data_IF_469200086382
#
_entry.id   IF_469200086382
#
_cell.length_a   1.000
_cell.length_b   1.000
_cell.length_c   1.000
_cell.angle_alpha   90.00
_cell.angle_beta   90.00
_cell.angle_gamma   90.00
#
_symmetry.space_group_name_H-M   'P 1'
#
loop_
_entity.id
_entity.type
_entity.pdbx_description
1 polymer ?
#
# COMPACT_ATOMS: atom_id res chain seq x y z
N UNK A 1 -15.18 -5.67 -8.61
CA UNK A 1 -14.70 -4.56 -7.63
C UNK A 1 -13.92 -4.38 -6.08
N UNK A 2 -12.37 -4.28 -5.96
CA UNK A 2 -12.13 -4.61 -4.82
C UNK A 2 -11.80 -2.90 -4.09
N UNK A 3 -12.79 -3.24 -3.05
CA UNK A 3 -12.37 -1.88 -1.96
C UNK A 3 -11.51 -1.50 -0.89
N UNK A 4 -11.02 -0.77 -0.43
CA UNK A 4 -10.05 -0.72 0.50
C UNK A 4 -10.57 -0.47 1.32
N UNK A 5 -10.60 -1.69 3.00
CA UNK A 5 -11.44 -0.97 3.93
C UNK A 5 -10.54 -0.32 4.93
N UNK A 6 -12.00 0.13 5.44
CA UNK A 6 -11.31 1.86 6.69
C UNK A 6 -10.59 0.77 7.56
N UNK A 7 -10.53 -0.52 8.22
CA UNK A 7 -9.45 -0.80 9.21
C UNK A 7 -8.02 -1.20 9.08
N UNK A 8 -6.71 -0.71 9.88
CA UNK A 8 -5.89 -0.37 8.76
C UNK A 8 -4.92 -1.63 9.00
N UNK A 9 -5.61 -2.53 9.66
CA UNK A 9 -4.67 -3.93 9.65
C UNK A 9 -5.60 -4.89 8.44
N UNK A 10 -7.02 -4.59 8.48
CA UNK A 10 -7.55 -5.53 7.15
C UNK A 10 -7.43 -4.82 5.67
N UNK A 11 -6.32 -3.29 5.90
CA UNK A 11 -5.91 -3.08 4.13
C UNK A 11 -4.78 -4.17 4.08
N UNK A 12 -4.07 -4.31 5.15
CA UNK A 12 -2.46 -5.10 5.20
C UNK A 12 -2.73 -6.33 4.14
N UNK A 13 -3.27 -7.41 4.27
CA UNK A 13 -3.14 -8.50 3.45
C UNK A 13 -3.65 -8.16 1.89
N UNK A 14 -4.39 -6.68 1.62
CA UNK A 14 -4.92 -6.10 0.20
C UNK A 14 -3.53 -5.87 -0.43
N UNK A 15 -3.30 -5.15 0.27
CA UNK A 15 -1.65 -3.95 0.53
C UNK A 15 -0.65 -5.16 -0.24
N UNK A 16 -0.53 -5.82 0.75
CA UNK A 16 0.74 -7.02 0.64
C UNK A 16 0.60 -7.81 -0.86
N UNK A 17 -0.60 -8.19 -1.11
CA UNK A 17 -1.17 -9.02 -2.55
C UNK A 17 -0.51 -7.87 -3.75
N UNK A 18 -0.80 -6.62 -3.64
CA UNK A 18 -0.38 -5.52 -4.60
C UNK A 18 1.12 -5.45 -4.47
N UNK A 19 1.41 -5.24 -3.45
CA UNK A 19 3.38 -5.03 -3.38
C UNK A 19 4.07 -6.04 -4.15
N UNK A 20 3.50 -7.35 -4.03
CA UNK A 20 3.61 -8.33 -4.44
C UNK A 20 3.80 -8.92 -6.31
N UNK A 21 3.55 -7.87 -6.53
CA UNK A 21 3.32 -7.34 -7.87
C UNK A 21 4.69 -6.74 -8.46
N UNK A 22 5.15 -5.72 -7.80
CA UNK A 22 6.44 -5.20 -7.87
C UNK A 22 7.98 -6.08 -7.86
N UNK A 23 8.31 -5.59 -8.45
CA UNK A 23 10.31 -6.35 -8.43
C UNK A 23 11.43 -5.43 -7.97
N UNK A 24 11.57 -6.57 -6.65
CA UNK A 24 12.77 -5.22 -5.92
C UNK A 24 13.72 -5.16 -7.01
N UNK A 25 14.20 -3.92 -7.00
CA UNK A 25 15.24 -3.33 -8.13
C UNK A 25 14.73 -2.61 -9.02
N UNK A 26 13.60 -2.51 -9.39
CA UNK A 26 12.52 -1.57 -10.14
C UNK A 26 12.38 -0.96 -9.98
N UNK A 27 12.31 0.47 -10.59
CA UNK A 27 11.98 1.44 -10.53
C UNK A 27 10.90 1.93 -11.62
N UNK A 28 9.36 2.55 -11.28
CA UNK A 28 8.46 2.46 -11.90
C UNK A 28 7.61 3.65 -11.78
N UNK A 29 7.57 3.99 -13.29
CA UNK A 29 6.66 5.52 -13.53
C UNK A 29 4.90 4.94 -13.41
N UNK A 30 4.22 6.37 -12.60
CA UNK A 30 2.90 6.89 -12.15
C UNK A 30 1.88 5.50 -12.81
N UNK A 31 2.26 5.78 -13.90
CA UNK A 31 1.11 4.95 -14.98
C UNK A 31 1.33 3.51 -15.27
N UNK A 32 2.59 2.91 -14.43
CA UNK A 32 3.02 1.21 -14.15
C UNK A 32 2.37 1.07 -13.00
N UNK A 33 2.23 1.92 -12.34
CA UNK A 33 1.99 1.76 -10.75
C UNK A 33 0.33 1.58 -10.81
N UNK A 34 0.03 2.31 -11.61
CA UNK A 34 -1.84 2.30 -11.70
C UNK A 34 -2.08 1.43 -12.80
N UNK A 35 -1.33 1.06 -13.69
CA UNK A 35 -1.76 -0.77 -14.17
C UNK A 35 -1.77 -1.60 -13.73
N UNK A 36 -0.65 -1.90 -12.27
CA UNK A 36 -0.25 -2.53 -11.44
C UNK A 36 -1.46 -2.72 -10.47
N UNK A 37 -1.98 -2.24 -10.03
CA UNK A 37 -3.06 -1.85 -8.69
C UNK A 37 -4.29 -2.24 -9.63
N UNK A 38 -4.45 -0.87 -10.74
CA UNK A 38 -6.01 -1.49 -11.46
C UNK A 38 -5.89 -3.10 -11.50
N UNK A 39 -5.31 -4.05 -12.12
CA UNK A 39 -5.39 -5.52 -12.40
C UNK A 39 -5.84 -6.15 -11.12
N UNK A 40 -5.98 -5.56 -10.07
CA UNK A 40 -6.54 -6.10 -9.18
C UNK A 40 -8.23 -5.73 -8.89
N UNK A 41 -8.71 -5.34 -10.19
CA UNK A 41 -10.11 -4.87 -10.66
C UNK A 41 -10.52 -3.88 -9.28
N UNK A 42 -10.20 -2.93 -9.65
CA UNK A 42 -10.03 -1.82 -8.36
C UNK A 42 -10.07 -0.38 -9.17
N UNK A 43 -11.17 0.32 -8.86
CA UNK A 43 -11.21 2.28 -9.28
C UNK A 43 -10.48 3.19 -8.77
N UNK A 44 -10.70 2.82 -7.28
CA UNK A 44 -9.76 3.71 -6.89
C UNK A 44 -8.09 3.75 -6.34
N UNK A 45 -7.45 3.21 -7.78
CA UNK A 45 -5.93 3.44 -7.74
C UNK A 45 -5.05 4.20 -7.09
N UNK A 46 -5.79 5.29 -7.04
CA UNK A 46 -4.69 6.83 -6.24
C UNK A 46 -4.85 6.67 -4.69
N UNK A 47 -6.52 6.03 -4.00
CA UNK A 47 -6.26 5.67 -2.73
C UNK A 47 -5.09 4.72 -2.15
N UNK A 48 -5.16 2.97 -2.91
CA UNK A 48 -4.40 2.10 -2.65
C UNK A 48 -2.89 2.22 -3.38
N UNK A 49 -2.51 3.60 -4.38
CA UNK A 49 -1.35 4.08 -4.36
C UNK A 49 -0.75 4.97 -2.90
N UNK A 50 -1.62 5.52 -2.95
CA UNK A 50 -1.19 6.53 -1.47
C UNK A 50 -1.14 5.33 -0.16
N UNK A 51 -1.29 4.52 -0.24
CA UNK A 51 -1.67 4.15 1.42
C UNK A 51 -0.79 2.71 1.30
N UNK A 52 0.22 2.26 -0.03
CA UNK A 52 1.06 1.61 -0.79
C UNK A 52 2.45 2.21 0.18
N UNK A 53 2.51 3.72 0.26
CA UNK A 53 3.75 4.51 0.21
C UNK A 53 3.50 4.53 2.07
N UNK A 54 2.05 5.11 2.58
CA UNK A 54 1.82 5.23 3.84
C UNK A 54 2.06 4.32 4.72
N UNK A 55 1.82 3.08 4.23
CA UNK A 55 2.16 2.10 5.13
C UNK A 55 4.10 1.42 5.00
N UNK A 56 4.28 2.14 3.82
CA UNK A 56 5.71 1.64 3.40
C UNK A 56 5.94 0.44 2.86
N UNK A 57 5.23 0.14 1.78
CA UNK A 57 5.29 -0.88 0.84
C UNK A 57 6.49 -0.30 -0.72
N UNK A 58 5.42 0.71 -0.79
CA UNK A 58 6.14 1.32 -1.87
C UNK A 58 6.59 2.50 -1.14
N UNK A 59 7.76 3.49 -1.98
CA UNK A 59 8.75 4.74 -1.77
C UNK A 59 8.18 5.21 -3.02
N UNK A 60 8.01 6.79 -3.10
CA UNK A 60 8.10 7.58 -4.09
C UNK A 60 9.01 8.94 -4.48
N UNK A 61 9.64 8.99 -5.36
CA UNK A 61 10.36 10.39 -5.71
C UNK A 61 9.48 11.78 -6.04
N UNK A 62 8.87 12.32 -5.44
CA UNK A 62 8.01 13.45 -5.39
C UNK A 62 8.34 14.44 -6.57
N UNK A 63 9.79 14.55 -7.06
CA UNK A 63 10.17 15.53 -8.23
C UNK A 63 10.07 14.80 -9.65
N UNK A 64 10.84 13.11 -9.71
CA UNK A 64 10.65 12.53 -10.81
C UNK A 64 9.52 11.38 -11.27
N UNK A 65 8.37 11.57 -10.12
CA UNK A 65 7.02 11.01 -10.09
C UNK A 65 7.43 9.57 -10.25
N UNK A 66 8.42 8.59 -9.61
CA UNK A 66 8.93 7.44 -10.24
C UNK A 66 8.52 6.61 -8.26
N UNK A 67 8.36 5.21 -8.72
CA UNK A 67 7.82 4.74 -7.68
C UNK A 67 9.02 2.84 -7.48
N UNK A 68 9.06 2.71 -6.21
CA UNK A 68 9.77 1.45 -6.33
C UNK A 68 9.33 1.01 -4.86
N UNK A 69 9.76 -1.10 -4.78
CA UNK A 69 9.24 -1.68 -3.89
C UNK A 69 10.10 -1.55 -2.90
N UNK A 70 10.20 -1.60 -1.56
CA UNK A 70 10.89 -1.36 -0.23
C UNK A 70 10.70 -2.57 0.13
N UNK A 71 9.21 -3.03 0.12
CA UNK A 71 8.64 -4.52 1.20
C UNK A 71 7.56 -5.25 0.54
N UNK A 72 7.09 -6.44 0.10
CA UNK A 72 5.95 -7.22 0.15
C UNK A 72 5.08 -7.62 1.65
N UNK A 73 5.86 -6.95 2.89
CA UNK A 73 5.25 -8.10 4.32
C UNK A 73 5.50 -7.00 4.81
N UNK A 74 4.70 -6.84 6.31
CA UNK A 74 4.86 -6.20 7.36
C UNK A 74 5.47 -7.18 8.71
N UNK A 75 6.25 -6.90 9.57
CA UNK A 75 6.70 -7.58 10.52
C UNK A 75 5.40 -7.78 11.30
N UNK A 76 5.13 -8.74 12.43
CA UNK A 76 4.20 -9.01 13.35
C UNK A 76 4.07 -7.40 14.21
N UNK A 77 5.52 -7.22 14.76
CA UNK A 77 5.23 -5.92 15.76
C UNK A 77 4.53 -4.78 14.38
N UNK A 78 5.17 -4.71 13.71
CA UNK A 78 4.21 -3.21 12.99
C UNK A 78 3.12 -3.65 12.43
N UNK A 79 2.18 -4.81 12.76
CA UNK A 79 0.61 -5.16 12.16
C UNK A 79 0.25 -4.77 13.84
N UNK A 80 0.97 -4.92 14.89
CA UNK A 80 0.52 -4.92 15.93
C UNK A 80 0.10 -3.81 16.42
N UNK A 81 1.44 -2.87 16.02
CA UNK A 81 1.24 -1.48 16.46
C UNK A 81 0.35 -0.75 15.77
N UNK A 82 0.00 -0.98 14.64
CA UNK A 82 -1.21 -0.53 13.57
C UNK A 82 -2.73 -0.29 14.15
N UNK A 83 -2.50 -1.63 14.92
CA UNK A 83 -3.69 -1.61 15.46
C UNK A 83 -4.19 -1.18 16.81
N UNK A 84 -3.07 -1.22 17.82
CA UNK A 84 -3.14 -0.63 18.47
C UNK A 84 -3.46 0.91 18.65
N UNK A 85 -2.96 2.10 17.22
CA UNK A 85 -3.01 3.27 16.83
C UNK A 85 -4.33 3.24 16.77
N UNK A 86 -4.91 2.32 15.65
CA UNK A 86 -6.28 2.34 15.81
C UNK A 86 -7.29 2.65 16.20
N UNK A 87 -7.25 1.63 17.27
CA UNK A 87 -7.77 1.33 18.95
C UNK A 87 -7.97 2.87 19.59
N UNK A 88 -7.07 3.49 19.63
CA UNK A 88 -6.68 4.49 20.30
C UNK A 88 -7.56 6.05 19.76
N UNK A 89 -7.49 5.72 18.15
CA UNK A 89 -8.19 7.17 17.85
C UNK A 89 -9.90 7.16 17.66
N UNK A 90 -10.19 5.39 18.29
CA UNK A 90 -11.43 5.55 18.10
C UNK A 90 -12.14 5.63 19.69
N UNK A 91 -11.21 5.75 20.27
CA UNK A 91 -11.54 6.32 21.73
C UNK A 91 -12.24 7.87 22.45
N UNK A 92 -12.00 8.55 21.37
CA UNK A 92 -12.24 10.50 21.61
C UNK A 92 -13.19 10.58 21.11
#
# INVERSE_FOLDING_TARGET
MILLPKDDIAKQPILSQIAKKFSRGKIYEESEVNRIITSFDTEDHVLFRRELINFGYLQRDPYKGTYWLLKTELSQETLDAIGKRQKKTQKD
#
